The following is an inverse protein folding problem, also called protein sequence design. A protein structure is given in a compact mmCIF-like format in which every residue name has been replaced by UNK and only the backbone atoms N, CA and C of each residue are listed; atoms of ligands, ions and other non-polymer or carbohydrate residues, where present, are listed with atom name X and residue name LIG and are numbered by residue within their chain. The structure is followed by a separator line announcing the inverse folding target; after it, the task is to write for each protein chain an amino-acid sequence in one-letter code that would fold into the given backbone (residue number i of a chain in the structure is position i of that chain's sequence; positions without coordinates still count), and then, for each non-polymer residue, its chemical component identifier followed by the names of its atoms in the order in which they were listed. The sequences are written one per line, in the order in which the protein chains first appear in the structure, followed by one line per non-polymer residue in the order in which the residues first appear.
data_IF_057467850575
#
_entry.id   IF_057467850575
#
_cell.length_a   1.000
_cell.length_b   1.000
_cell.length_c   1.000
_cell.angle_alpha   90.00
_cell.angle_beta   90.00
_cell.angle_gamma   90.00
#
_symmetry.space_group_name_H-M   'P 1'
#
loop_
_entity.id
_entity.type
_entity.pdbx_description
1 polymer ?
#
# COMPACT_ATOMS: atom_id res chain seq x y z
N UNK A 1 -14.96 -7.69 2.51
CA UNK A 1 -13.61 -6.82 1.89
C UNK A 1 -12.85 -7.20 2.11
N UNK A 2 -11.58 -7.41 1.70
CA UNK A 2 -10.23 -8.01 1.90
C UNK A 2 -9.49 -7.11 2.59
N UNK A 3 -8.62 -7.31 3.69
CA UNK A 3 -8.29 -5.95 4.64
C UNK A 3 -7.64 -5.04 3.98
N UNK A 4 -6.45 -5.14 2.65
CA UNK A 4 -5.71 -4.42 2.41
C UNK A 4 -6.46 -3.36 0.75
N UNK A 5 -8.00 -4.10 0.71
CA UNK A 5 -8.45 -3.44 -0.53
C UNK A 5 -9.80 -2.10 0.14
N UNK A 6 -9.40 -1.20 -0.62
CA UNK A 6 -9.85 -0.35 -0.30
C UNK A 6 -10.70 0.92 -1.70
N UNK A 7 -11.97 1.16 -1.73
CA UNK A 7 -12.48 1.64 -2.37
C UNK A 7 -13.53 0.46 -3.14
N UNK A 8 -14.99 0.67 -4.22
CA UNK A 8 -15.32 0.27 -4.89
C UNK A 8 -15.74 0.29 -6.33
N UNK A 9 -14.57 1.05 -7.08
CA UNK A 9 -14.69 1.57 -8.26
C UNK A 9 -13.92 0.34 -9.32
N UNK A 10 -14.55 0.20 -10.17
CA UNK A 10 -14.53 -0.93 -11.10
C UNK A 10 -12.90 -1.02 -11.85
N UNK A 11 -12.20 -0.07 -11.72
CA UNK A 11 -10.50 -0.06 -12.48
C UNK A 11 -9.96 -0.49 -10.62
N UNK A 12 -10.00 -1.95 -10.61
CA UNK A 12 -8.93 -2.33 -9.91
C UNK A 12 -7.42 -2.22 -10.03
N UNK A 13 -6.77 -1.76 -9.12
CA UNK A 13 -5.41 -1.43 -8.95
C UNK A 13 -4.89 -1.92 -8.08
N UNK A 14 -3.40 -2.79 -8.25
CA UNK A 14 -3.04 -3.33 -7.01
C UNK A 14 -1.64 -2.40 -6.95
N UNK A 15 -1.06 -1.64 -5.66
CA UNK A 15 0.25 -0.96 -5.43
C UNK A 15 1.22 -1.84 -4.85
N UNK A 16 2.39 -2.23 -5.44
CA UNK A 16 3.57 -2.93 -4.81
C UNK A 16 4.49 -2.31 -4.35
N UNK A 17 4.60 -2.19 -3.28
CA UNK A 17 6.02 -1.25 -2.56
C UNK A 17 6.49 -1.95 -1.32
N UNK A 18 8.17 -1.61 -1.13
CA UNK A 18 8.43 -1.98 0.36
C UNK A 18 9.08 -0.59 0.94
N UNK A 19 8.45 -0.50 2.49
CA UNK A 19 9.19 0.16 2.89
C UNK A 19 10.90 0.91 2.86
N UNK A 20 11.58 0.04 2.46
CA UNK A 20 13.08 0.28 2.69
C UNK A 20 13.23 0.57 1.02
N UNK A 21 12.38 0.37 0.34
CA UNK A 21 12.34 1.12 -0.84
C UNK A 21 12.93 2.36 -1.12
N UNK A 22 13.93 3.08 -1.38
CA UNK A 22 14.21 4.63 -1.38
C UNK A 22 12.74 5.40 -2.93
N UNK A 23 12.89 4.12 -4.20
CA UNK A 23 11.81 4.72 -4.97
C UNK A 23 10.57 4.96 -4.41
N UNK A 24 10.13 3.89 -3.68
CA UNK A 24 8.78 3.77 -2.88
C UNK A 24 8.67 5.17 -2.02
N UNK A 25 9.30 4.91 -1.20
CA UNK A 25 9.82 6.11 0.21
C UNK A 25 9.36 7.67 -0.91
N UNK A 26 9.79 8.04 -1.91
CA UNK A 26 10.09 9.20 -2.83
C UNK A 26 8.91 9.21 -3.29
N UNK A 27 8.34 8.50 -3.77
CA UNK A 27 6.28 8.05 -4.31
C UNK A 27 5.55 8.11 -3.47
N UNK A 28 5.85 7.87 -2.30
CA UNK A 28 4.16 7.96 -1.96
C UNK A 28 3.80 9.17 -0.74
N UNK A 29 4.35 10.34 -0.86
CA UNK A 29 3.79 11.65 -0.82
C UNK A 29 3.65 12.09 -1.69
N UNK A 30 4.04 12.00 -2.79
CA UNK A 30 3.27 12.99 -4.15
C UNK A 30 1.70 11.95 -4.61
N UNK A 31 1.62 10.63 -4.52
CA UNK A 31 0.47 9.99 -4.94
C UNK A 31 -1.16 10.13 -3.65
N UNK A 32 -0.58 10.33 -2.59
CA UNK A 32 -0.99 10.22 -1.44
C UNK A 32 -2.99 10.84 -1.51
N UNK A 33 -2.84 12.24 -2.17
CA UNK A 33 -3.82 12.38 -2.23
C UNK A 33 -4.49 11.93 -3.64
N UNK A 34 -3.72 11.42 -4.37
CA UNK A 34 -4.67 11.03 -5.72
C UNK A 34 -5.06 9.56 -5.47
N UNK A 35 -4.69 8.81 -4.89
CA UNK A 35 -4.77 7.86 -4.19
C UNK A 35 -6.13 7.52 -3.35
N UNK A 36 -6.24 8.77 -2.19
CA UNK A 36 -7.31 8.96 -1.24
C UNK A 36 -8.63 9.89 -2.00
N UNK A 37 -8.34 10.73 -3.21
CA UNK A 37 -9.63 10.91 -4.32
C UNK A 37 -9.97 9.53 -5.06
N UNK A 38 -9.34 8.88 -6.22
CA UNK A 38 -9.72 7.73 -6.44
C UNK A 38 -10.54 7.08 -5.76
N UNK A 39 -9.93 6.32 -4.88
CA UNK A 39 -10.52 5.55 -3.60
C UNK A 39 -12.32 6.16 -3.21
N UNK A 40 -12.13 7.34 -2.62
CA UNK A 40 -13.07 8.52 -1.97
C UNK A 40 -14.42 8.26 -3.34
N UNK A 41 -14.08 8.71 -4.44
CA UNK A 41 -14.93 8.51 -5.43
C UNK A 41 -15.36 7.56 -6.51
N UNK A 42 -15.06 6.31 -5.50
CA UNK A 42 -14.81 5.25 -6.52
C UNK A 42 -14.60 4.97 -8.20
N UNK A 43 -13.46 5.80 -7.98
CA UNK A 43 -13.28 5.26 -9.55
C UNK A 43 -12.40 4.04 -9.34
N UNK A 44 -10.96 3.79 -8.96
CA UNK A 44 -10.24 2.21 -8.30
C UNK A 44 -11.20 2.20 -7.07
N UNK A 45 -11.27 0.39 -7.29
CA UNK A 45 -10.97 -0.23 -6.17
C UNK A 45 -9.00 -0.70 -5.65
N UNK A 46 -8.09 0.07 -4.93
CA UNK A 46 -6.98 -0.24 -4.63
C UNK A 46 -6.56 -1.21 -3.54
N UNK A 47 -6.10 -2.02 -4.07
CA UNK A 47 -5.05 -3.17 -2.89
C UNK A 47 -3.80 -2.69 -2.70
N UNK A 48 -3.45 -2.26 -1.48
CA UNK A 48 -1.75 -2.36 -1.01
C UNK A 48 -1.21 -4.03 -1.18
N UNK A 49 -0.42 -4.08 -1.36
CA UNK A 49 0.88 -5.12 -1.59
C UNK A 49 2.34 -4.64 -0.94
N UNK A 50 2.26 -5.23 -0.21
CA UNK A 50 3.60 -5.05 0.72
C UNK A 50 4.57 -6.33 0.38
N UNK A 51 5.65 -5.43 -0.11
CA UNK A 51 6.55 -7.00 -0.95
C UNK A 51 8.15 -6.87 -0.21
N UNK A 52 8.12 -8.46 0.28
CA UNK A 52 9.30 -8.71 1.82
C UNK A 52 10.93 -8.17 0.77
N UNK A 53 11.50 -7.52 0.17
CA UNK A 53 12.67 -7.43 -0.38
C UNK A 53 13.31 -7.21 0.34
N UNK A 54 13.44 -6.39 1.38
CA UNK A 54 14.75 -6.71 2.65
C UNK A 54 14.27 -7.13 4.02
N UNK A 55 15.33 -6.85 4.71
CA UNK A 55 15.15 -7.60 5.97
C UNK A 55 14.11 -7.51 7.09
N UNK A 56 14.21 -6.51 7.18
CA UNK A 56 12.81 -5.99 8.56
C UNK A 56 11.58 -5.62 7.00
N UNK A 57 11.25 -6.04 6.55
CA UNK A 57 9.93 -5.30 5.53
C UNK A 57 9.10 -6.40 5.77
N UNK A 58 8.87 -7.39 6.51
CA UNK A 58 8.19 -8.12 6.40
C UNK A 58 7.55 -8.27 8.69
N UNK A 59 8.06 -7.54 9.22
CA UNK A 59 7.88 -7.00 10.40
C UNK A 59 6.73 -5.55 9.90
N UNK A 60 7.90 -4.35 9.07
CA UNK A 60 6.27 -3.49 8.71
C UNK A 60 5.10 -3.74 7.87
N UNK A 61 5.51 -4.86 7.21
CA UNK A 61 4.22 -5.39 6.82
C UNK A 61 3.33 -5.81 7.57
N UNK A 62 3.87 -6.84 8.75
CA UNK A 62 2.77 -6.77 9.85
C UNK A 62 2.20 -5.93 10.31
N UNK A 63 2.56 -5.21 10.78
CA UNK A 63 2.25 -3.70 11.22
C UNK A 63 1.11 -2.90 10.49
N UNK A 64 1.34 -3.25 9.05
CA UNK A 64 0.85 -2.31 8.51
C UNK A 64 -0.47 -2.79 8.43
N UNK A 65 -0.81 -4.30 8.50
CA UNK A 65 -2.16 -5.24 8.46
C UNK A 65 -2.69 -5.23 10.15
N UNK A 66 -1.63 -4.69 10.84
CA UNK A 66 -2.37 -4.60 13.02
C UNK A 66 -2.71 -3.16 12.64
N UNK A 67 -2.38 -2.25 11.79
CA UNK A 67 -3.07 -0.92 11.83
C UNK A 67 -4.50 -0.84 11.20
N UNK A 68 -4.58 -1.59 10.53
CA UNK A 68 -5.62 -1.86 9.48
C UNK A 68 -6.53 -2.54 10.21
N UNK A 69 -6.02 -3.57 11.10
CA UNK A 69 -7.04 -4.44 11.71
C UNK A 69 -7.76 -3.33 12.65
N UNK A 70 -7.07 -2.71 13.39
CA UNK A 70 -7.50 -1.28 14.44
C UNK A 70 -8.59 -0.52 14.16
N UNK A 71 -8.17 0.22 12.70
CA UNK A 71 -9.22 1.15 11.94
C UNK A 71 -8.74 1.12 10.24
N UNK A 72 -9.90 0.53 9.64
CA UNK A 72 -9.67 -0.12 7.93
C UNK A 72 -10.16 1.06 7.50
N UNK A 73 -9.83 2.31 6.96
CA UNK A 73 -10.20 3.54 6.66
C UNK A 73 -9.07 4.14 5.56
N UNK A 74 -8.97 4.94 4.41
CA UNK A 74 -7.81 4.96 3.19
C UNK A 74 -6.83 6.15 3.70
N UNK A 75 -7.92 7.12 4.62
CA UNK A 75 -6.91 8.33 5.01
C UNK A 75 -6.16 7.61 6.33
N UNK A 76 -6.52 6.77 6.82
CA UNK A 76 -5.46 6.36 8.04
C UNK A 76 -4.43 5.47 7.87
N UNK A 77 -4.68 4.55 6.66
CA UNK A 77 -4.06 3.70 6.04
C UNK A 77 -2.57 4.22 5.47
N UNK A 78 -3.19 5.41 4.54
CA UNK A 78 -1.65 6.66 4.08
C UNK A 78 -1.40 7.24 5.29
N UNK A 79 -1.66 7.37 6.40
CA UNK A 79 -1.22 7.84 7.00
C UNK A 79 -0.25 7.17 8.13
N UNK A 80 -0.68 5.66 8.08
CA UNK A 80 0.05 5.00 8.70
C UNK A 80 1.13 4.38 7.84
N UNK A 81 1.05 4.35 6.47
CA UNK A 81 2.52 4.01 5.28
C UNK A 81 3.52 4.94 5.85
N UNK A 82 3.01 6.38 5.64
CA UNK A 82 3.92 7.58 5.74
C UNK A 82 4.77 7.48 7.05
N UNK A 83 4.06 7.35 8.12
CA UNK A 83 4.75 6.70 9.50
C UNK A 83 5.41 5.38 9.19
N UNK A 84 5.29 4.07 8.64
CA UNK A 84 6.02 2.98 8.29
C UNK A 84 7.13 3.64 7.50
N UNK A 85 7.01 4.77 6.44
CA UNK A 85 8.33 5.14 5.77
C UNK A 85 8.99 6.19 6.47
N UNK A 86 8.87 6.33 7.22
CA UNK A 86 9.54 7.29 8.14
C UNK A 86 10.13 6.65 9.24
N UNK A 87 9.79 5.35 10.20
CA UNK A 87 10.15 4.45 10.68
C UNK A 87 11.35 4.02 10.01
N UNK A 88 11.40 3.58 8.69
CA UNK A 88 12.30 3.00 7.98
C UNK A 88 13.84 3.61 7.91
N UNK A 89 12.98 4.83 7.61
CA UNK A 89 14.29 5.77 7.05
C UNK A 89 15.35 5.87 8.68
N UNK A 90 14.27 5.87 9.39
CA UNK A 90 15.09 5.65 10.64
C UNK A 90 16.05 4.71 11.47
N UNK A 91 15.82 3.69 10.21
CA UNK A 91 16.52 2.30 10.35
C UNK A 91 15.69 1.64 11.98
N UNK A 92 14.42 2.04 12.09
CA UNK A 92 13.88 1.34 13.15
C UNK A 92 13.80 -0.33 12.84
N UNK A 93 14.47 -1.54 13.42
CA UNK A 93 14.69 -3.04 12.73
C UNK A 93 13.68 -4.21 14.11
N UNK A 94 13.23 -3.17 15.33
CA UNK A 94 13.02 -4.35 16.63
C UNK A 94 11.36 -4.00 16.98
N UNK A 95 10.37 -4.48 17.19
CA UNK A 95 9.23 -4.54 17.42
C UNK A 95 8.53 -3.99 18.35
N UNK A 96 9.71 -3.93 19.50
CA UNK A 96 9.37 -2.75 20.49
C UNK A 96 9.56 -1.41 19.99
N UNK A 97 10.48 -1.05 19.53
CA UNK A 97 11.42 0.18 18.60
C UNK A 97 10.35 0.59 17.93
N UNK A 98 9.64 0.06 17.25
CA UNK A 98 8.33 0.21 16.05
C UNK A 98 7.03 0.28 16.74
N UNK A 99 6.98 -0.18 17.50
CA UNK A 99 5.92 -0.06 18.39
C UNK A 99 5.47 0.97 19.32
N UNK A 100 6.67 1.66 19.98
CA UNK A 100 6.57 3.21 20.48
C UNK A 100 7.09 4.11 19.26
N UNK A 101 7.71 4.08 18.16
CA UNK A 101 7.88 4.66 17.13
C UNK A 101 5.68 5.08 16.72
N UNK A 102 5.25 4.05 16.08
CA UNK A 102 3.90 4.39 15.67
C UNK A 102 2.69 4.84 17.10
N UNK A 103 2.91 4.15 18.46
CA UNK A 103 2.73 4.91 19.82
C UNK A 103 2.57 6.43 19.56
N UNK A 104 3.71 6.94 19.43
CA UNK A 104 4.38 8.52 19.47
C UNK A 104 3.56 9.29 18.27
N UNK A 105 3.19 8.37 17.08
CA UNK A 105 2.55 9.18 16.15
C UNK A 105 1.01 9.01 16.19
N UNK A 106 0.61 8.95 17.31
CA UNK A 106 -0.68 8.61 18.07
C UNK A 106 -1.58 7.06 16.67
N UNK A 107 -0.63 6.18 16.28
CA UNK A 107 -1.03 5.40 15.12
C UNK A 107 -1.92 3.93 16.35
N UNK A 108 -2.80 3.87 16.05
CA UNK A 108 -3.11 2.17 16.66
C UNK A 108 -2.69 1.18 16.51
N UNK A 109 -3.23 0.22 16.56
CA UNK A 109 -3.03 -1.02 15.98
C UNK A 109 -3.45 -2.35 16.95
N UNK A 110 -3.41 -3.29 16.15
CA UNK A 110 -4.69 -4.28 16.94
C UNK A 110 -4.19 -5.80 16.29
N UNK A 111 -3.09 -6.52 17.13
CA UNK A 111 -2.39 -7.79 16.46
C UNK A 111 -3.43 -8.82 16.28
N UNK A 112 -3.13 -9.22 15.18
CA UNK A 112 -3.76 -10.76 14.97
C UNK A 112 -2.87 -12.03 14.21
N UNK A 113 -3.46 -13.43 13.84
CA UNK A 113 -2.40 -14.20 12.87
C UNK A 113 -2.48 -13.51 11.19
N UNK A 114 -1.75 -12.91 10.62
CA UNK A 114 -1.47 -12.10 9.18
C UNK A 114 -0.88 -13.48 8.39
N UNK A 115 -0.42 -14.64 9.02
CA UNK A 115 -0.24 -15.53 8.11
C UNK A 115 -0.90 -15.74 6.51
N UNK A 116 -2.86 -15.86 7.33
CA UNK A 116 -4.18 -15.81 5.88
C UNK A 116 -3.50 -14.69 4.84
N UNK A 117 -2.84 -13.59 5.26
CA UNK A 117 -2.73 -12.84 4.54
C UNK A 117 -1.80 -12.33 3.75
N UNK A 118 -0.91 -12.90 4.54
CA UNK A 118 0.63 -13.12 3.38
C UNK A 118 0.53 -14.36 2.55
N UNK A 119 -0.32 -14.92 2.83
CA UNK A 119 -0.67 -16.09 1.64
C UNK A 119 -1.13 -15.54 0.23
N UNK A 120 -2.03 -14.78 0.79
CA UNK A 120 -2.66 -14.27 -0.68
C UNK A 120 -1.98 -13.19 -1.37
N UNK A 121 -0.99 -12.03 -0.49
CA UNK A 121 -0.28 -11.44 -0.79
C UNK A 121 0.93 -11.89 -2.04
N UNK A 122 1.75 -13.03 -1.28
CA UNK A 122 2.15 -14.23 -2.39
C UNK A 122 1.49 -14.63 -3.44
N UNK A 123 0.23 -15.39 -3.67
CA UNK A 123 -0.11 -15.50 -4.66
C UNK A 123 -0.34 -14.17 -5.75
N UNK A 124 -0.83 -12.75 -5.46
CA UNK A 124 -0.48 -11.78 -5.62
C UNK A 124 0.71 -11.33 -6.96
N UNK A 125 1.50 -11.50 -6.06
CA UNK A 125 3.38 -11.53 -6.41
C UNK A 125 3.81 -12.46 -7.74
N UNK A 126 3.01 -13.40 -7.28
CA UNK A 126 3.13 -15.23 -8.31
C UNK A 126 2.53 -14.03 -9.32
N UNK A 127 1.05 -13.91 -9.60
CA UNK A 127 0.04 -14.01 -10.65
C UNK A 127 0.47 -12.57 -11.40
N UNK A 128 0.78 -11.83 -10.71
CA UNK A 128 1.47 -10.65 -11.41
C UNK A 128 3.05 -10.18 -11.71
N UNK A 129 3.87 -11.16 -11.76
CA UNK A 129 4.86 -11.64 -11.85
C UNK A 129 5.91 -9.97 -11.57
N UNK A 130 5.76 -9.67 -10.30
CA UNK A 130 6.57 -8.06 -9.59
C UNK A 130 8.28 -8.94 -9.06
N UNK A 131 8.82 -8.17 -9.83
CA UNK A 131 9.96 -8.08 -9.90
C UNK A 131 11.26 -7.05 -9.45
N UNK A 132 10.14 -5.83 -9.23
CA UNK A 132 10.85 -4.28 -8.95
C UNK A 132 9.42 -3.46 -8.10
N UNK A 133 10.02 -2.64 -7.14
CA UNK A 133 9.28 -1.76 -6.51
C UNK A 133 9.37 0.05 -6.83
N UNK A 134 8.90 0.74 -7.03
CA UNK A 134 7.38 0.62 -6.63
C UNK A 134 7.02 0.07 -8.31
N UNK A 135 5.47 -0.69 -8.58
CA UNK A 135 5.00 -1.14 -9.62
C UNK A 135 3.53 -1.43 -9.07
N UNK A 136 2.64 -0.72 -9.87
CA UNK A 136 1.00 -0.55 -10.21
C UNK A 136 0.26 -1.22 -11.31
N UNK A 137 -0.47 -2.53 -10.48
CA UNK A 137 -1.08 -3.37 -11.42
C UNK A 137 -2.31 -2.62 -11.96
N UNK A 138 -2.62 -2.18 -13.42
CA UNK A 138 -4.38 -1.84 -13.14
C UNK A 138 -4.80 -2.78 -14.25
N UNK A 139 -6.23 -3.45 -13.57
CA UNK A 139 -7.15 -3.85 -14.63
C UNK A 139 -8.56 -3.26 -15.02
N UNK A 140 -8.67 -3.11 -15.95
CA UNK A 140 -9.50 -1.68 -16.55
C UNK A 140 -10.53 -2.87 -17.59
N UNK A 141 -11.54 -3.32 -17.44
CA UNK A 141 -12.36 -3.84 -18.58
C UNK A 141 -11.60 -5.40 -19.25
N UNK A 142 -11.22 -5.91 -17.78
CA UNK A 142 -10.57 -7.73 -18.26
C UNK A 142 -8.83 -7.39 -18.68
N UNK A 143 -8.60 -6.16 -18.81
CA UNK A 143 -7.38 -5.62 -19.75
C UNK A 143 -6.25 -5.27 -18.32
N UNK A 144 -5.47 -5.95 -18.41
CA UNK A 144 -4.22 -5.63 -17.13
C UNK A 144 -2.71 -5.02 -17.39
N UNK A 145 -2.34 -3.84 -17.23
CA UNK A 145 -1.23 -3.03 -17.50
C UNK A 145 -0.69 -2.78 -16.40
N UNK A 146 0.88 -2.75 -16.61
CA UNK A 146 1.70 -2.58 -15.65
C UNK A 146 2.10 -1.45 -15.53
N UNK A 147 2.83 -0.54 -14.47
CA UNK A 147 3.55 0.94 -14.78
C UNK A 147 4.50 0.87 -13.29
N UNK A 148 5.86 0.65 -13.88
CA UNK A 148 6.23 0.74 -13.02
C UNK A 148 7.60 1.88 -12.54
N UNK A 149 7.93 2.38 -11.65
CA UNK A 149 8.32 3.35 -11.40
C UNK A 149 7.64 4.78 -11.19
N UNK A 150 7.91 5.53 -10.21
CA UNK A 150 7.52 7.03 -9.87
C UNK A 150 6.97 7.46 -10.45
N UNK A 151 7.11 8.17 -11.83
CA UNK A 151 6.67 8.51 -12.87
C UNK A 151 5.61 8.39 -13.33
N UNK A 152 5.43 6.91 -13.54
CA UNK A 152 4.46 6.46 -14.63
C UNK A 152 3.62 5.92 -14.01
N UNK A 153 3.76 5.72 -12.47
CA UNK A 153 2.45 5.28 -11.69
C UNK A 153 2.08 6.64 -11.34
N UNK A 154 2.96 7.48 -11.33
CA UNK A 154 2.09 9.18 -11.00
C UNK A 154 1.14 9.52 -12.31
N UNK A 155 1.61 9.37 -13.47
CA UNK A 155 1.06 9.98 -14.42
C UNK A 155 -0.40 8.79 -14.81
N UNK A 156 0.03 7.75 -14.40
CA UNK A 156 -1.17 6.39 -14.44
C UNK A 156 -2.63 7.28 -13.75
N UNK A 157 -2.38 7.54 -12.30
CA UNK A 157 -3.14 7.94 -11.35
C UNK A 157 -3.52 9.32 -11.79
N UNK A 158 -3.29 10.10 -12.33
CA UNK A 158 -3.53 11.19 -12.90
C UNK A 158 -4.57 11.25 -14.09
N UNK A 159 -4.09 10.23 -14.73
CA UNK A 159 -4.53 9.96 -15.98
C UNK A 159 -6.32 9.81 -15.66
N UNK A 160 -6.44 9.07 -14.24
CA UNK A 160 -7.59 8.09 -13.89
C UNK A 160 -8.69 9.10 -13.35
N UNK A 161 -7.91 10.42 -12.93
CA UNK A 161 -8.76 11.40 -12.78
C UNK A 161 -10.15 11.83 -13.07
N UNK A 162 -9.99 11.71 -14.56
CA UNK A 162 -10.79 12.33 -15.30
C UNK A 162 -12.13 10.92 -15.86
N UNK A 163 -12.08 9.72 -15.05
CA UNK A 163 -12.69 8.73 -15.06
C UNK A 163 -13.76 8.78 -14.54
N UNK A 164 -15.48 8.66 -15.04
CA UNK A 164 -16.50 8.64 -14.30
C UNK A 164 -16.54 7.59 -13.34
N UNK A 165 -17.51 8.78 -12.26
CA UNK A 165 -17.73 7.95 -10.74
C UNK A 165 -18.61 6.53 -10.68
N UNK A 166 -18.46 5.53 -9.55
CA UNK A 166 -19.77 4.57 -10.32
C UNK A 166 -20.35 4.46 -8.87
#
# INVERSE_FOLDING_TARGET
MFLLTFGKGKIETRFYSDYFCSACKALEPKVEYLVADLVKRNVITLTFVDVPLHQHSSLYARYFLYILNSKKEIGHALKARSALFEAAQQKIADKDKLEAFLNSKGITFKPFEPQPVFSILKQYLRNDQIRATPTCVVIKGGKKEFFQGGQNITTMLESLRSEPKE
#
